data_IF_443473220664
#
_entry.id   IF_443473220664
#
_cell.length_a   1.000
_cell.length_b   1.000
_cell.length_c   1.000
_cell.angle_alpha   90.00
_cell.angle_beta   90.00
_cell.angle_gamma   90.00
#
_symmetry.space_group_name_H-M   'P 1'
#
loop_
_entity.id
_entity.type
_entity.pdbx_description
1 polymer ?
#
# COMPACT_ATOMS: atom_id res chain seq x y z
N UNK A 1 31.76 -1.44 2.31
CA UNK A 1 30.85 -1.92 3.06
C UNK A 1 29.41 -1.39 2.49
N UNK A 2 28.36 -1.70 1.40
CA UNK A 2 27.53 -0.43 0.92
C UNK A 2 26.00 -0.95 1.41
N UNK A 3 25.71 -0.25 2.48
CA UNK A 3 24.16 -0.63 3.20
C UNK A 3 23.35 -0.32 1.94
N UNK A 4 22.55 -1.23 1.45
CA UNK A 4 21.90 -1.49 0.81
C UNK A 4 20.46 -1.13 0.98
N UNK A 5 19.54 0.05 0.23
CA UNK A 5 18.76 0.88 0.90
C UNK A 5 17.25 -0.03 0.44
N UNK A 6 16.53 1.03 1.46
CA UNK A 6 14.99 0.26 1.15
C UNK A 6 14.21 0.63 -0.75
N UNK A 7 14.56 0.04 -1.71
CA UNK A 7 13.79 0.59 -2.61
C UNK A 7 13.43 -0.85 -3.18
N UNK A 8 11.73 -0.62 -4.03
CA UNK A 8 11.23 -1.76 -4.06
C UNK A 8 10.28 -2.04 -5.52
N UNK A 9 10.09 -1.02 -6.13
CA UNK A 9 9.28 -1.06 -7.11
C UNK A 9 10.51 -1.12 -8.63
N UNK A 10 9.68 -1.95 -9.54
CA UNK A 10 10.73 -2.78 -10.42
C UNK A 10 11.80 -3.69 -10.41
N UNK A 11 12.56 -4.18 -9.30
CA UNK A 11 13.20 -4.78 -9.04
C UNK A 11 13.09 -6.59 -8.71
N UNK A 12 13.27 -7.15 -9.32
CA UNK A 12 12.95 -8.64 -9.67
C UNK A 12 13.00 -8.93 -7.88
N UNK A 13 12.09 -9.56 -7.63
CA UNK A 13 12.29 -10.25 -6.12
C UNK A 13 11.56 -9.27 -4.59
N UNK A 14 11.29 -8.14 -5.33
CA UNK A 14 11.00 -6.85 -4.41
C UNK A 14 9.73 -7.12 -4.38
N UNK A 15 8.85 -6.93 -3.88
CA UNK A 15 7.15 -6.54 -4.09
C UNK A 15 6.74 -5.44 -3.54
N UNK A 16 5.71 -4.43 -4.16
CA UNK A 16 5.46 -3.46 -3.40
C UNK A 16 4.76 -3.43 -1.98
N UNK A 17 4.12 -4.93 -1.99
CA UNK A 17 3.71 -5.06 -0.57
C UNK A 17 4.59 -5.00 0.43
N UNK A 18 6.18 -4.78 0.47
CA UNK A 18 6.78 -4.76 1.59
C UNK A 18 6.37 -3.35 2.06
N UNK A 19 6.79 -2.25 0.78
CA UNK A 19 6.36 -0.77 1.14
C UNK A 19 5.36 -0.29 1.87
N UNK A 20 4.22 -1.33 1.45
CA UNK A 20 2.84 -0.77 2.02
C UNK A 20 2.83 -1.17 3.11
N UNK A 21 3.43 -2.59 3.96
CA UNK A 21 3.33 -2.97 5.00
C UNK A 21 4.70 -2.13 6.23
N UNK A 22 5.30 -1.76 5.71
CA UNK A 22 6.71 -0.91 6.56
C UNK A 22 5.53 0.29 6.65
N UNK A 23 4.99 1.35 5.63
CA UNK A 23 4.31 2.59 5.68
C UNK A 23 3.23 2.10 6.65
N UNK A 24 2.32 0.99 6.76
CA UNK A 24 1.79 0.47 7.50
C UNK A 24 1.69 0.58 9.46
N UNK A 25 3.10 -0.12 9.42
CA UNK A 25 3.89 -0.35 10.49
C UNK A 25 4.64 1.33 10.90
N UNK A 26 4.76 1.95 9.83
CA UNK A 26 5.14 3.50 10.44
C UNK A 26 4.14 4.42 10.98
N UNK A 27 3.15 3.99 10.12
CA UNK A 27 1.53 4.92 10.91
C UNK A 27 1.23 4.51 12.34
N UNK A 28 1.37 2.83 12.01
CA UNK A 28 0.65 2.42 13.38
C UNK A 28 1.38 2.83 14.48
N UNK A 29 2.91 3.14 14.63
CA UNK A 29 4.00 3.29 15.61
C UNK A 29 3.95 5.31 15.28
N UNK A 30 3.17 5.64 14.83
CA UNK A 30 3.43 7.67 14.59
C UNK A 30 2.94 8.06 16.02
N UNK A 31 1.82 7.72 16.91
CA UNK A 31 1.72 7.83 18.23
C UNK A 31 1.91 7.16 19.23
N UNK A 32 3.38 6.14 19.28
CA UNK A 32 4.16 5.95 20.06
C UNK A 32 4.62 7.31 21.27
N UNK A 33 4.66 7.31 22.53
CA UNK A 33 5.11 8.16 23.55
C UNK A 33 6.61 8.88 22.67
N UNK A 34 7.18 10.01 22.25
CA UNK A 34 8.54 10.24 22.03
C UNK A 34 8.51 11.71 21.95
N UNK A 35 9.66 12.09 22.25
CA UNK A 35 9.55 13.52 22.94
C UNK A 35 9.80 14.46 21.54
N UNK A 36 8.75 15.40 22.06
CA UNK A 36 7.96 16.50 20.82
C UNK A 36 7.42 16.13 19.79
N UNK A 37 6.89 14.33 20.05
CA UNK A 37 5.70 13.85 18.53
C UNK A 37 6.68 13.36 17.51
N UNK A 38 6.23 12.29 16.75
CA UNK A 38 6.49 11.87 15.83
C UNK A 38 5.97 12.36 14.56
N UNK A 39 6.84 12.31 13.40
CA UNK A 39 6.30 12.98 11.96
C UNK A 39 7.13 12.37 11.17
N UNK A 40 5.82 11.86 9.92
CA UNK A 40 5.92 11.37 8.89
C UNK A 40 6.10 12.36 7.44
N UNK A 41 7.07 11.91 7.01
CA UNK A 41 7.51 12.68 5.76
C UNK A 41 6.96 11.40 4.56
N UNK A 42 6.11 11.93 3.94
CA UNK A 42 5.82 11.28 2.60
C UNK A 42 5.98 12.18 1.34
N UNK A 43 7.23 11.81 0.99
CA UNK A 43 7.89 12.59 -0.12
C UNK A 43 7.22 11.96 -2.09
N UNK A 44 7.20 12.88 -2.73
CA UNK A 44 6.78 12.76 -4.24
C UNK A 44 7.39 13.73 -4.84
N UNK A 45 8.72 12.56 -6.07
CA UNK A 45 9.31 13.44 -6.43
C UNK A 45 8.65 14.16 -8.32
N UNK A 46 9.00 15.63 -8.19
CA UNK A 46 8.36 16.17 -9.93
C UNK A 46 9.69 15.01 -11.24
N UNK A 47 8.47 14.50 -11.78
CA UNK A 47 8.57 13.81 -13.20
C UNK A 47 9.67 13.26 -13.23
N UNK A 48 9.89 12.26 -12.87
CA UNK A 48 10.77 10.92 -12.49
C UNK A 48 11.16 10.82 -14.03
N UNK A 49 11.01 10.88 -14.97
CA UNK A 49 11.82 10.47 -16.33
C UNK A 49 12.59 11.87 -16.82
N UNK A 50 11.74 13.38 -16.49
CA UNK A 50 11.87 14.31 -17.49
C UNK A 50 13.09 15.38 -16.66
N UNK A 51 13.45 15.07 -15.75
CA UNK A 51 14.24 15.58 -14.83
C UNK A 51 15.79 15.24 -14.80
N UNK A 52 15.94 13.57 -14.81
CA UNK A 52 17.06 13.08 -14.93
C UNK A 52 18.28 13.50 -14.90
N UNK A 53 19.10 14.01 -14.26
CA UNK A 53 20.72 14.26 -15.39
C UNK A 53 21.11 13.34 -16.15
N UNK A 54 21.12 13.57 -17.45
CA UNK A 54 21.32 12.46 -18.11
C UNK A 54 23.05 11.99 -18.12
N UNK A 55 23.85 13.34 -17.63
CA UNK A 55 25.89 13.06 -17.51
C UNK A 55 25.44 12.37 -15.84
N UNK A 56 25.12 12.72 -14.80
CA UNK A 56 25.08 11.55 -13.60
C UNK A 56 24.66 10.66 -13.79
N UNK A 57 23.79 10.23 -14.96
CA UNK A 57 22.73 8.56 -14.64
C UNK A 57 24.12 8.15 -16.10
N UNK A 58 24.91 8.54 -17.17
CA UNK A 58 25.76 8.11 -18.01
C UNK A 58 27.19 8.03 -16.80
N UNK A 59 27.48 8.33 -15.73
CA UNK A 59 28.62 8.60 -14.57
C UNK A 59 27.83 7.61 -14.00
N UNK A 60 26.99 7.29 -13.43
CA UNK A 60 26.51 6.25 -12.83
C UNK A 60 26.82 4.93 -13.53
N UNK A 61 26.30 4.67 -14.85
CA UNK A 61 26.17 3.74 -15.45
C UNK A 61 27.49 3.12 -15.78
N UNK A 62 28.48 4.17 -15.63
CA UNK A 62 30.12 3.96 -16.31
C UNK A 62 30.71 3.70 -14.71
N UNK A 63 30.37 3.68 -13.69
CA UNK A 63 30.48 3.57 -12.92
C UNK A 63 30.10 1.98 -12.08
N UNK A 64 28.69 1.52 -12.43
CA UNK A 64 28.33 0.15 -12.26
C UNK A 64 28.29 -0.66 -13.14
N UNK A 65 29.08 -0.67 -14.40
CA UNK A 65 29.38 -1.83 -15.28
C UNK A 65 28.58 -2.37 -16.26
N UNK A 66 27.25 -1.98 -16.79
CA UNK A 66 26.30 -2.79 -17.03
C UNK A 66 24.92 -1.82 -17.26
N UNK A 67 23.75 -2.24 -18.07
CA UNK A 67 22.60 -2.01 -18.30
C UNK A 67 21.81 -2.11 -17.54
N UNK A 68 22.41 -3.49 -16.67
CA UNK A 68 20.67 -4.14 -16.19
C UNK A 68 20.53 -3.33 -14.93
N UNK A 69 21.68 -2.45 -14.13
CA UNK A 69 21.42 -1.47 -13.09
C UNK A 69 20.63 -0.45 -13.48
N UNK A 70 20.20 0.08 -14.39
CA UNK A 70 19.41 1.38 -14.94
C UNK A 70 18.28 1.03 -13.71
N UNK A 71 17.38 -0.14 -13.64
CA UNK A 71 16.27 -0.19 -12.83
C UNK A 71 16.45 0.17 -11.39
N UNK A 72 18.08 0.26 -10.93
CA UNK A 72 17.75 0.55 -9.86
C UNK A 72 17.88 2.23 -9.22
N UNK A 73 17.92 2.68 -10.48
CA UNK A 73 18.09 4.41 -10.24
C UNK A 73 16.52 4.90 -10.20
N UNK A 74 15.68 3.55 -11.19
CA UNK A 74 14.22 4.05 -11.62
C UNK A 74 13.42 3.92 -9.98
N UNK A 75 14.46 3.40 -9.20
CA UNK A 75 13.50 2.63 -7.96
C UNK A 75 13.57 3.93 -6.90
N UNK A 76 14.01 4.91 -6.64
CA UNK A 76 14.29 6.02 -5.60
C UNK A 76 12.85 6.90 -5.30
N UNK A 77 12.16 6.09 -5.72
CA UNK A 77 10.94 7.27 -5.94
C UNK A 77 9.60 7.71 -4.64
N UNK A 78 9.87 6.60 -3.87
CA UNK A 78 9.08 7.28 -2.67
C UNK A 78 9.80 6.92 -1.27
N UNK A 79 10.28 7.60 -0.71
CA UNK A 79 10.40 7.23 0.70
C UNK A 79 9.67 7.62 2.15
N UNK A 80 8.99 7.07 2.33
CA UNK A 80 8.36 7.41 3.76
C UNK A 80 8.99 7.16 5.02
N UNK A 81 9.66 8.64 5.53
CA UNK A 81 10.87 8.63 6.65
C UNK A 81 9.72 9.00 7.82
N UNK A 82 9.86 8.09 8.82
CA UNK A 82 9.96 8.34 10.18
C UNK A 82 10.64 9.55 10.68
N UNK A 83 10.56 10.39 11.36
CA UNK A 83 11.49 11.39 12.85
C UNK A 83 11.01 11.05 13.76
N UNK A 84 11.17 10.05 14.65
CA UNK A 84 10.61 9.41 16.09
C UNK A 84 11.73 10.67 16.76
N UNK A 85 11.37 11.11 17.77
CA UNK A 85 11.60 12.34 19.08
C UNK A 85 12.58 12.06 19.83
N UNK A 86 13.16 10.62 19.81
CA UNK A 86 14.03 10.21 21.22
C UNK A 86 15.69 10.71 20.40
N UNK A 87 15.56 10.98 19.11
CA UNK A 87 17.25 11.38 18.42
C UNK A 87 16.95 12.78 18.16
N UNK A 88 16.05 13.70 18.63
CA UNK A 88 16.00 14.89 18.58
C UNK A 88 16.13 16.08 19.73
N UNK A 89 17.72 15.73 20.84
CA UNK A 89 17.49 16.62 21.59
C UNK A 89 17.72 17.99 21.21
N UNK A 90 17.33 19.63 21.54
CA UNK A 90 17.71 20.53 22.11
C UNK A 90 17.88 21.32 20.42
N UNK A 91 18.92 20.52 19.76
CA UNK A 91 18.89 21.11 18.32
C UNK A 91 17.78 21.06 17.11
N UNK A 92 16.79 21.55 17.61
CA UNK A 92 15.45 21.18 16.77
C UNK A 92 15.17 21.51 15.48
N UNK A 93 15.25 22.58 15.32
CA UNK A 93 15.57 22.88 13.96
C UNK A 93 16.48 22.22 12.49
N UNK A 94 18.15 21.82 13.32
CA UNK A 94 19.06 21.47 13.05
C UNK A 94 18.46 20.40 12.04
N UNK A 95 18.21 18.99 12.74
CA UNK A 95 17.66 17.63 11.62
C UNK A 95 16.41 18.29 11.10
N UNK A 96 15.48 18.82 11.21
CA UNK A 96 14.58 19.14 9.59
C UNK A 96 15.44 19.99 8.66
N UNK A 97 16.04 20.71 9.25
CA UNK A 97 16.79 21.51 8.12
C UNK A 97 18.12 20.66 7.44
N UNK A 98 18.58 19.81 8.02
CA UNK A 98 19.45 19.10 7.46
C UNK A 98 18.72 17.86 6.76
N UNK A 99 17.63 17.26 6.69
CA UNK A 99 16.86 16.59 5.85
C UNK A 99 16.40 17.31 4.92
N UNK A 100 15.80 18.84 4.81
CA UNK A 100 15.78 19.76 3.63
C UNK A 100 16.98 19.76 3.10
N UNK A 101 18.43 20.16 3.72
CA UNK A 101 19.71 19.99 2.69
C UNK A 101 19.52 19.16 2.24
N UNK A 102 19.68 17.59 3.19
CA UNK A 102 19.68 16.16 2.24
C UNK A 102 19.08 16.40 0.84
N UNK A 103 17.45 16.67 1.04
CA UNK A 103 16.79 16.88 0.03
C UNK A 103 17.21 18.42 -1.44
N UNK A 104 17.91 19.15 -0.69
CA UNK A 104 18.51 19.96 -1.70
C UNK A 104 19.95 19.79 -2.26
N UNK A 105 20.84 19.12 -1.54
CA UNK A 105 21.49 18.40 -2.16
C UNK A 105 21.59 16.69 -2.98
N UNK A 106 20.45 16.25 -2.70
CA UNK A 106 19.83 15.36 -3.60
C UNK A 106 19.17 15.87 -5.13
N UNK A 107 18.31 16.98 -4.92
CA UNK A 107 17.59 17.82 -6.12
C UNK A 107 18.85 18.40 -7.14
N UNK A 108 20.18 18.87 -6.00
CA UNK A 108 20.94 19.62 -6.69
C UNK A 108 22.18 18.35 -8.17
N UNK A 109 21.89 17.07 -7.08
CA UNK A 109 23.43 16.11 -7.64
C UNK A 109 22.36 15.62 -9.15
N UNK A 110 20.91 14.91 -8.51
CA UNK A 110 20.30 14.25 -9.39
C UNK A 110 19.45 15.36 -10.30
N UNK A 111 19.44 16.33 -10.45
CA UNK A 111 18.85 17.09 -11.35
C UNK A 111 17.43 17.02 -10.98
N UNK A 112 16.63 15.71 -10.03
CA UNK A 112 15.50 15.76 -9.57
C UNK A 112 14.67 16.56 -8.48
N UNK A 113 13.91 17.12 -8.94
CA UNK A 113 12.93 17.78 -7.42
C UNK A 113 11.92 17.33 -7.05
N UNK A 114 11.90 17.67 -6.01
CA UNK A 114 10.75 17.19 -4.84
C UNK A 114 9.72 17.90 -5.40
N UNK A 115 8.14 17.21 -5.35
CA UNK A 115 7.28 17.63 -5.91
C UNK A 115 6.07 18.44 -4.70
N UNK A 116 6.73 20.20 -4.31
CA UNK A 116 5.87 20.29 -2.77
C UNK A 116 4.73 20.21 -2.51
N UNK A 117 3.68 20.01 -3.46
CA UNK A 117 2.47 20.21 -4.16
C UNK A 117 1.75 18.66 -4.01
N UNK A 118 2.69 17.53 -3.84
CA UNK A 118 1.99 16.03 -4.09
C UNK A 118 3.07 15.77 -2.48
N UNK A 119 3.81 16.30 -2.10
CA UNK A 119 4.87 16.11 -0.65
C UNK A 119 4.21 16.38 0.53
N UNK A 120 3.88 15.62 1.45
CA UNK A 120 2.46 15.79 2.91
C UNK A 120 3.82 15.36 3.75
N UNK A 121 3.05 16.57 5.11
CA UNK A 121 3.24 15.74 6.34
C UNK A 121 2.70 15.30 7.25
N UNK A 122 2.46 13.91 7.66
CA UNK A 122 1.69 13.48 8.66
C UNK A 122 2.53 14.01 10.43
N UNK A 123 1.35 13.85 11.34
CA UNK A 123 1.90 14.13 12.49
C UNK A 123 1.28 13.85 13.76
N UNK A 124 2.02 13.39 14.63
CA UNK A 124 1.33 12.31 15.79
C UNK A 124 0.37 13.76 16.83
N UNK A 125 -0.46 12.74 17.31
CA UNK A 125 -1.37 13.29 18.07
C UNK A 125 -0.60 14.04 19.28
N UNK A 126 0.61 14.14 20.09
CA UNK A 126 1.75 14.02 21.05
C UNK A 126 2.49 15.65 20.16
N UNK A 127 1.85 16.24 19.09
CA UNK A 127 2.85 17.40 18.08
C UNK A 127 2.35 18.76 19.32
N UNK A 128 3.11 19.25 19.28
CA UNK A 128 2.73 20.69 19.50
C UNK A 128 2.44 21.95 18.47
N UNK A 129 1.36 22.38 18.37
CA UNK A 129 0.99 23.35 17.41
C UNK A 129 2.15 24.57 16.77
N UNK A 130 3.14 24.93 17.62
CA UNK A 130 4.01 25.38 17.90
C UNK A 130 5.42 24.57 16.56
N UNK A 131 5.37 23.40 16.99
CA UNK A 131 6.59 23.00 16.24
C UNK A 131 5.52 22.77 14.84
N UNK A 132 4.42 22.07 14.87
CA UNK A 132 3.72 21.55 13.81
C UNK A 132 3.98 23.18 12.87
N UNK A 133 3.58 24.25 12.58
CA UNK A 133 3.88 25.47 12.31
C UNK A 133 5.36 25.58 11.63
N UNK A 134 6.51 25.53 12.74
CA UNK A 134 7.28 25.52 12.05
C UNK A 134 8.00 24.37 11.73
N UNK A 135 7.63 23.39 11.48
CA UNK A 135 7.86 22.19 10.50
C UNK A 135 7.10 22.73 8.83
N UNK A 136 5.86 22.85 8.94
CA UNK A 136 5.49 23.14 7.43
C UNK A 136 5.76 24.32 7.05
N UNK A 137 6.70 25.00 7.72
CA UNK A 137 6.92 26.28 6.97
C UNK A 137 8.42 26.37 6.78
N UNK A 138 9.41 25.48 7.47
CA UNK A 138 10.76 25.02 6.60
C UNK A 138 10.62 23.94 5.79
N UNK A 139 9.59 23.07 5.13
CA UNK A 139 9.33 22.25 4.66
C UNK A 139 8.75 22.87 3.05
N UNK A 140 7.57 23.72 3.51
CA UNK A 140 6.81 24.24 2.36
C UNK A 140 5.95 22.81 1.94
N UNK A 141 5.50 21.68 2.88
CA UNK A 141 4.66 20.70 2.25
C UNK A 141 3.09 20.79 3.49
N UNK A 142 2.38 20.32 2.85
CA UNK A 142 1.35 20.60 3.13
C UNK A 142 0.76 19.20 4.69
N UNK A 143 -0.04 19.72 5.16
CA UNK A 143 -0.12 18.58 6.33
C UNK A 143 -1.65 17.71 6.04
N UNK A 144 -1.47 16.36 5.78
CA UNK A 144 -2.05 15.38 5.15
C UNK A 144 -2.51 14.28 6.34
N UNK A 145 -4.01 14.71 6.72
CA UNK A 145 -4.78 13.46 7.69
C UNK A 145 -4.72 12.37 7.36
N UNK A 146 -4.61 11.41 8.10
CA UNK A 146 -5.17 10.14 8.39
C UNK A 146 -6.90 9.96 8.42
N UNK A 147 -7.11 8.69 7.53
CA UNK A 147 -6.40 7.63 6.77
C UNK A 147 -6.27 8.59 5.29
N UNK A 148 -4.82 8.09 4.66
CA UNK A 148 -4.46 8.16 3.49
C UNK A 148 -4.76 7.18 2.68
N UNK A 149 -4.46 7.15 1.56
CA UNK A 149 -4.46 5.69 0.24
C UNK A 149 -2.84 6.01 0.05
N UNK A 150 -2.44 4.71 -0.23
CA UNK A 150 -1.01 4.55 -0.78
C UNK A 150 -1.11 3.46 -1.47
N UNK A 151 -0.64 3.57 -2.78
CA UNK A 151 -0.87 2.40 -4.02
C UNK A 151 -2.08 1.30 -3.97
N UNK A 152 -3.12 2.05 -3.78
CA UNK A 152 -4.43 1.57 -3.49
C UNK A 152 -4.98 1.49 -2.59
N UNK A 153 -4.26 1.28 -1.45
CA UNK A 153 -4.31 0.43 -0.11
C UNK A 153 -4.42 1.71 1.20
N UNK A 154 -5.51 1.76 1.53
CA UNK A 154 -6.16 2.66 2.80
C UNK A 154 -4.82 2.56 3.75
N UNK A 155 -4.30 3.33 3.84
CA UNK A 155 -3.42 3.54 5.69
C UNK A 155 -3.76 3.91 6.88
N UNK A 156 -4.09 3.50 7.58
CA UNK A 156 -4.95 4.15 8.25
C UNK A 156 -4.24 4.19 9.74
N UNK A 157 -4.17 4.97 11.25
CA UNK A 157 -4.02 4.12 12.24
C UNK A 157 -4.81 4.04 12.81
N UNK A 158 -5.30 2.86 13.62
CA UNK A 158 -6.23 1.78 14.69
C UNK A 158 -6.57 1.26 13.69
N UNK A 159 -7.82 0.74 14.26
CA UNK A 159 -8.91 -0.44 13.59
C UNK A 159 -9.22 -0.36 12.11
N UNK A 160 -9.36 -1.28 11.46
CA UNK A 160 -9.72 -1.46 9.97
C UNK A 160 -11.36 -1.44 10.04
N UNK A 161 -12.20 -0.31 9.24
CA UNK A 161 -13.44 -0.42 9.11
C UNK A 161 -13.81 -0.51 7.83
N UNK A 162 -15.14 -0.82 7.46
CA UNK A 162 -15.83 -0.94 6.58
C UNK A 162 -15.82 0.17 5.47
N UNK A 163 -15.93 1.25 6.03
CA UNK A 163 -15.82 2.81 5.59
C UNK A 163 -14.34 2.57 4.95
N UNK A 164 -13.56 2.26 5.28
CA UNK A 164 -12.47 2.50 4.57
C UNK A 164 -12.21 1.31 3.37
N UNK A 165 -12.73 0.97 2.98
CA UNK A 165 -13.35 -0.49 2.42
C UNK A 165 -13.88 -0.02 1.05
N UNK A 166 -15.09 0.69 1.43
CA UNK A 166 -16.28 1.04 0.30
C UNK A 166 -15.60 1.18 -0.85
N UNK A 167 -14.62 1.76 -1.07
CA UNK A 167 -14.04 2.13 -2.28
C UNK A 167 -13.73 0.62 -3.56
N UNK A 168 -14.00 -0.70 -2.97
CA UNK A 168 -13.53 -2.28 -3.81
C UNK A 168 -14.38 -2.66 -3.58
N UNK A 169 -15.32 -2.47 -3.01
CA UNK A 169 -16.81 -2.76 -2.89
C UNK A 169 -17.82 -2.32 -4.26
N UNK A 170 -17.29 -0.40 -4.54
CA UNK A 170 -17.83 0.18 -5.02
C UNK A 170 -17.38 -0.20 -6.86
N UNK A 171 -15.69 -0.60 -6.54
CA UNK A 171 -15.52 -1.10 -8.04
C UNK A 171 -15.79 -2.57 -8.46
N UNK A 172 -16.41 -3.05 -7.50
CA UNK A 172 -16.88 -4.95 -8.18
C UNK A 172 -18.59 -4.44 -8.48
N UNK A 173 -18.64 -3.62 -7.76
CA UNK A 173 -20.18 -3.13 -8.32
C UNK A 173 -20.27 -2.11 -9.39
N UNK A 174 -19.54 -1.38 -9.54
CA UNK A 174 -19.24 -0.51 -11.24
C UNK A 174 -18.99 -1.85 -12.17
N UNK A 175 -18.19 -2.51 -11.80
CA UNK A 175 -17.91 -3.35 -13.09
C UNK A 175 -19.19 -4.65 -13.06
N UNK A 176 -20.09 -5.06 -11.82
CA UNK A 176 -20.88 -5.73 -12.17
C UNK A 176 -22.20 -4.67 -13.28
N UNK A 177 -22.78 -3.69 -12.71
CA UNK A 177 -23.32 -2.92 -13.37
C UNK A 177 -23.56 -2.93 -14.91
N UNK A 178 -21.65 -2.55 -15.15
CA UNK A 178 -20.67 -2.38 -16.01
C UNK A 178 -21.63 -3.51 -16.96
N UNK A 179 -21.96 -4.44 -17.03
CA UNK A 179 -22.24 -5.68 -17.89
C UNK A 179 -23.72 -6.10 -17.45
N UNK A 180 -24.24 -6.21 -19.28
CA UNK A 180 -25.05 -7.07 -19.26
C UNK A 180 -25.81 -7.99 -18.44
N UNK A 181 -25.96 -7.84 -17.14
CA UNK A 181 -26.25 -8.94 -16.58
C UNK A 181 -26.68 -10.53 -17.30
N UNK A 182 -28.24 -9.37 -17.84
CA UNK A 182 -29.24 -10.27 -18.47
C UNK A 182 -28.79 -11.34 -19.12
N UNK A 183 -27.86 -10.85 -20.69
CA UNK A 183 -26.95 -11.47 -21.31
C UNK A 183 -25.98 -12.45 -21.09
N UNK A 184 -25.95 -12.88 -20.25
CA UNK A 184 -24.73 -13.40 -19.29
C UNK A 184 -25.01 -14.49 -19.03
N UNK A 185 -25.57 -16.19 -19.14
CA UNK A 185 -25.10 -17.42 -18.93
C UNK A 185 -24.69 -17.43 -17.53
N UNK A 186 -25.62 -18.29 -16.89
CA UNK A 186 -24.94 -18.76 -15.08
C UNK A 186 -23.65 -19.27 -15.50
N UNK A 187 -23.01 -19.47 -16.55
CA UNK A 187 -21.48 -20.27 -16.60
C UNK A 187 -20.61 -19.13 -16.98
N UNK A 188 -20.54 -17.83 -17.64
CA UNK A 188 -20.05 -16.81 -18.22
C UNK A 188 -20.18 -15.88 -16.88
N UNK A 189 -21.25 -15.97 -16.19
CA UNK A 189 -20.74 -15.02 -14.49
C UNK A 189 -20.00 -15.76 -13.59
N UNK A 190 -20.05 -16.95 -13.72
CA UNK A 190 -19.38 -18.22 -12.84
C UNK A 190 -17.71 -17.88 -13.07
N UNK A 191 -17.12 -17.04 -14.60
CA UNK A 191 -16.21 -17.28 -14.99
C UNK A 191 -15.51 -15.88 -14.67
N UNK A 192 -16.84 -15.01 -14.60
CA UNK A 192 -16.63 -13.25 -14.62
C UNK A 192 -16.15 -13.12 -13.00
N UNK A 193 -16.85 -14.35 -11.88
CA UNK A 193 -16.73 -13.79 -10.72
C UNK A 193 -14.80 -14.52 -10.19
N UNK A 194 -14.93 -15.30 -10.96
CA UNK A 194 -13.65 -16.41 -10.57
C UNK A 194 -12.29 -15.30 -10.82
N UNK A 195 -12.77 -14.91 -12.44
CA UNK A 195 -11.19 -14.50 -12.77
C UNK A 195 -11.52 -12.82 -12.76
N UNK A 196 -12.21 -12.48 -12.58
CA UNK A 196 -12.44 -10.72 -12.92
C UNK A 196 -12.92 -10.10 -11.49
N UNK A 197 -13.68 -10.51 -10.73
CA UNK A 197 -14.22 -10.20 -9.72
C UNK A 197 -13.77 -10.31 -8.49
N UNK A 198 -13.18 -12.18 -8.06
CA UNK A 198 -11.82 -12.18 -7.42
C UNK A 198 -10.68 -12.11 -7.20
N UNK A 199 -10.61 -11.29 -8.64
CA UNK A 199 -9.08 -10.66 -8.57
C UNK A 199 -8.80 -9.50 -8.00
N UNK A 200 -10.00 -8.37 -7.90
CA UNK A 200 -10.19 -7.30 -7.88
C UNK A 200 -9.44 -6.91 -5.93
N UNK A 201 -10.22 -7.67 -5.23
CA UNK A 201 -9.85 -7.86 -3.96
C UNK A 201 -8.27 -8.02 -3.42
N UNK A 202 -8.01 -9.47 -3.66
CA UNK A 202 -6.71 -9.43 -3.79
C UNK A 202 -5.37 -8.61 -3.58
N UNK A 203 -5.50 -7.77 -3.97
CA UNK A 203 -4.32 -6.33 -3.73
C UNK A 203 -3.94 -6.15 -2.31
N UNK A 204 -5.61 -6.10 -1.85
CA UNK A 204 -5.75 -5.12 -0.29
C UNK A 204 -6.06 -6.64 0.78
N UNK A 205 -6.25 -7.79 0.46
CA UNK A 205 -6.42 -8.83 1.37
C UNK A 205 -5.59 -9.26 1.60
N UNK A 206 -4.09 -9.10 0.73
CA UNK A 206 -3.04 -9.61 1.08
C UNK A 206 -2.24 -8.94 1.76
N UNK A 207 -2.43 -7.68 2.47
CA UNK A 207 -1.40 -6.66 2.91
C UNK A 207 -2.50 -6.38 4.26
N UNK A 208 -3.93 -6.52 4.63
CA UNK A 208 -5.02 -5.82 5.33
C UNK A 208 -5.29 -7.09 5.65
N UNK A 209 -5.59 -6.81 7.12
CA UNK A 209 -6.55 -7.88 7.82
C UNK A 209 -8.12 -7.40 7.39
N UNK A 210 -9.14 -7.85 6.86
CA UNK A 210 -10.26 -7.11 6.01
C UNK A 210 -11.45 -7.77 7.23
N UNK A 211 -11.60 -6.74 7.84
CA UNK A 211 -13.49 -7.09 8.91
C UNK A 211 -14.13 -8.05 8.06
N UNK A 212 -14.97 -8.78 9.03
CA UNK A 212 -15.89 -10.01 8.60
C UNK A 212 -16.67 -9.68 7.69
N UNK A 213 -17.44 -8.19 8.09
CA UNK A 213 -18.39 -7.87 7.80
C UNK A 213 -18.17 -7.55 6.20
N UNK A 214 -16.78 -6.77 5.96
CA UNK A 214 -16.32 -6.32 4.42
C UNK A 214 -16.67 -7.70 3.57
N UNK A 215 -16.30 -8.72 3.47
CA UNK A 215 -16.06 -10.03 3.15
C UNK A 215 -17.44 -11.12 2.73
N UNK A 216 -18.36 -10.24 3.70
CA UNK A 216 -19.96 -10.54 3.46
C UNK A 216 -21.03 -9.53 2.78
N UNK A 217 -20.16 -8.45 2.82
CA UNK A 217 -20.51 -7.65 1.50
C UNK A 217 -20.12 -8.03 -0.23
N UNK A 218 -18.51 -8.68 -0.29
CA UNK A 218 -18.21 -8.59 -1.24
C UNK A 218 -19.19 -10.32 -1.36
N UNK A 219 -18.84 -11.56 -1.07
CA UNK A 219 -19.92 -12.62 -1.09
C UNK A 219 -21.50 -12.38 -1.15
N UNK A 220 -21.76 -10.68 -1.00
CA UNK A 220 -23.43 -10.56 -1.43
C UNK A 220 -23.29 -10.21 -3.22
N UNK A 221 -22.21 -9.20 -3.32
CA UNK A 221 -22.41 -8.82 -4.89
C UNK A 221 -22.23 -10.18 -5.82
N UNK A 222 -21.29 -11.36 -5.13
CA UNK A 222 -20.74 -11.88 -6.01
C UNK A 222 -22.36 -13.06 -6.05
N UNK A 223 -23.33 -13.13 -5.22
CA UNK A 223 -24.41 -13.84 -4.89
C UNK A 223 -25.45 -13.29 -5.59
N UNK A 224 -25.13 -11.93 -5.36
CA UNK A 224 -26.42 -11.26 -6.25
C UNK A 224 -25.95 -11.33 -7.68
N UNK A 225 -24.72 -11.39 -8.45
CA UNK A 225 -24.61 -11.03 -9.55
C UNK A 225 -24.52 -12.37 -10.12
N UNK A 226 -24.19 -14.07 -9.32
CA UNK A 226 -24.32 -15.08 -10.25
C UNK A 226 -26.10 -15.38 -10.00
N UNK A 227 -26.50 -15.65 -8.91
CA UNK A 227 -28.18 -15.56 -9.34
C UNK A 227 -28.87 -14.64 -10.25
N UNK A 228 -28.10 -13.72 -10.52
CA UNK A 228 -29.38 -12.86 -11.50
C UNK A 228 -30.17 -11.58 -10.57
N UNK A 229 -30.56 -10.85 -11.57
CA UNK A 229 -31.42 -10.13 -10.88
C UNK A 229 -32.92 -10.47 -11.59
N UNK A 230 -34.45 -10.04 -11.37
CA UNK A 230 -35.63 -10.44 -11.80
C UNK A 230 -36.23 -8.55 -11.28
N UNK A 231 -36.80 -7.73 -12.00
CA UNK A 231 -37.66 -6.95 -12.04
C UNK A 231 -36.91 -6.14 -11.00
N UNK A 232 -35.38 -5.45 -11.46
CA UNK A 232 -34.68 -4.90 -10.22
C UNK A 232 -34.34 -5.71 -9.21
N UNK A 233 -34.26 -6.55 -8.93
CA UNK A 233 -34.65 -7.56 -7.41
C UNK A 233 -33.51 -8.40 -7.89
N UNK A 234 -32.93 -8.95 -6.31
CA UNK A 234 -31.92 -9.90 -6.85
C UNK A 234 -32.98 -11.41 -6.96
N UNK A 235 -32.76 -12.06 -7.70
CA UNK A 235 -33.19 -13.17 -7.62
C UNK A 235 -33.10 -14.02 -6.42
N UNK A 236 -33.92 -15.12 -6.04
CA UNK A 236 -33.73 -16.05 -4.85
C UNK A 236 -32.35 -16.84 -4.96
N UNK A 237 -31.48 -16.87 -3.61
CA UNK A 237 -30.41 -17.84 -3.78
C UNK A 237 -30.85 -19.02 -3.48
N UNK A 238 -30.85 -20.13 -4.18
CA UNK A 238 -31.13 -21.71 -3.97
C UNK A 238 -30.00 -22.25 -3.27
N UNK A 239 -28.95 -21.76 -3.05
CA UNK A 239 -27.72 -22.56 -2.36
C UNK A 239 -27.19 -21.67 -1.43
N UNK A 240 -26.41 -21.65 -0.44
CA UNK A 240 -25.69 -20.46 0.48
C UNK A 240 -24.39 -20.34 -0.69
N UNK A 241 -23.80 -18.81 -0.26
CA UNK A 241 -22.59 -18.68 -0.97
C UNK A 241 -21.42 -19.49 -0.38
N UNK A 242 -21.54 -19.87 0.79
CA UNK A 242 -19.91 -21.11 1.37
C UNK A 242 -20.29 -22.40 0.17
N UNK A 243 -21.10 -22.78 -0.14
CA UNK A 243 -21.83 -24.08 -0.22
C UNK A 243 -20.71 -23.77 -2.00
N UNK A 244 -21.21 -23.01 -2.62
CA UNK A 244 -20.63 -22.52 -4.02
C UNK A 244 -19.14 -22.50 -4.08
N UNK A 245 -18.28 -21.99 -2.91
CA UNK A 245 -16.74 -22.20 -2.77
C UNK A 245 -16.19 -23.37 -2.46
N UNK A 246 -16.70 -24.61 -2.28
CA UNK A 246 -16.52 -25.71 -1.99
C UNK A 246 -15.96 -26.02 -3.35
N UNK A 247 -14.39 -27.24 -3.55
CA UNK A 247 -14.30 -27.86 -5.02
C UNK A 247 -15.43 -28.10 -5.99
N UNK A 248 -15.02 -28.45 -6.94
CA UNK A 248 -15.89 -29.13 -8.24
C UNK A 248 -16.14 -29.77 -7.82
N UNK A 249 -15.27 -31.21 -7.45
CA UNK A 249 -15.27 -32.78 -7.50
C UNK A 249 -16.53 -32.96 -6.30
N UNK A 250 -16.45 -32.06 -5.18
CA UNK A 250 -17.96 -32.24 -4.10
C UNK A 250 -19.20 -31.61 -5.03
N UNK A 251 -19.21 -31.66 -6.10
CA UNK A 251 -20.39 -30.85 -6.97
C UNK A 251 -20.58 -29.38 -7.17
N UNK A 252 -19.86 -28.66 -6.82
CA UNK A 252 -19.74 -27.19 -6.44
C UNK A 252 -19.65 -26.39 -7.89
N UNK A 253 -18.98 -25.43 -7.16
CA UNK A 253 -18.94 -23.89 -8.29
C UNK A 253 -17.40 -23.82 -8.36
N UNK A 254 -16.54 -24.50 -7.69
CA UNK A 254 -14.95 -24.15 -7.08
C UNK A 254 -14.89 -22.75 -7.42
N UNK A 255 -15.54 -21.92 -6.60
CA UNK A 255 -15.14 -20.25 -6.44
C UNK A 255 -14.72 -20.09 -5.15
N UNK A 256 -13.11 -19.46 -5.11
CA UNK A 256 -12.07 -18.94 -4.50
C UNK A 256 -13.27 -18.63 -3.25
N UNK A 257 -13.46 -18.83 -1.64
CA UNK A 257 -13.65 -18.27 -0.87
C UNK A 257 -12.81 -17.31 0.16
N UNK A 258 -13.03 -16.29 -0.20
CA UNK A 258 -12.48 -14.83 0.09
C UNK A 258 -11.60 -14.93 1.41
N UNK A 259 -12.46 -15.12 2.59
CA UNK A 259 -11.72 -15.40 4.07
C UNK A 259 -10.18 -16.47 3.86
N UNK A 260 -10.81 -17.38 2.86
CA UNK A 260 -9.80 -19.10 2.92
C UNK A 260 -8.47 -18.17 1.90
N UNK A 261 -8.77 -17.62 1.04
CA UNK A 261 -7.63 -16.63 0.16
C UNK A 261 -7.21 -15.70 0.85
N UNK A 262 -7.92 -14.95 1.85
CA UNK A 262 -6.99 -14.01 2.81
C UNK A 262 -6.19 -14.94 3.63
N UNK A 263 -6.29 -15.96 4.00
CA UNK A 263 -5.78 -16.67 5.11
C UNK A 263 -4.46 -17.46 4.28
N UNK A 264 -4.74 -18.04 3.26
CA UNK A 264 -3.63 -18.46 1.99
C UNK A 264 -2.88 -17.09 2.09
N UNK A 265 -2.62 -15.99 1.80
CA UNK A 265 -1.82 -15.04 1.68
C UNK A 265 -1.13 -14.05 2.36
N UNK A 266 -1.99 -13.99 3.74
CA UNK A 266 -1.05 -14.11 4.99
C UNK A 266 -0.39 -14.84 5.18
N UNK A 267 -0.59 -16.19 4.84
CA UNK A 267 0.47 -17.63 5.59
C UNK A 267 1.84 -17.19 4.30
N UNK A 268 1.22 -17.14 2.84
CA UNK A 268 2.34 -16.91 1.84
C UNK A 268 3.32 -15.72 2.51
N UNK A 269 2.94 -14.27 2.87
CA UNK A 269 3.40 -13.41 3.59
C UNK A 269 4.41 -13.84 4.93
N UNK A 270 3.61 -14.52 5.65
CA UNK A 270 4.41 -14.77 6.88
C UNK A 270 5.85 -15.69 6.60
N UNK A 271 5.60 -16.73 5.53
CA UNK A 271 6.32 -17.41 4.71
C UNK A 271 7.37 -16.86 4.44
N UNK A 272 7.26 -15.50 3.60
CA UNK A 272 8.20 -14.78 2.97
C UNK A 272 8.76 -14.24 4.02
N UNK A 273 8.32 -13.26 5.26
CA UNK A 273 9.46 -13.15 6.48
C UNK A 273 10.11 -14.05 6.90
N UNK A 274 9.85 -15.36 7.05
CA UNK A 274 10.58 -16.10 7.91
C UNK A 274 11.59 -16.78 7.34
N UNK A 275 11.50 -16.81 5.67
CA UNK A 275 12.54 -17.55 4.97
C UNK A 275 13.58 -16.64 3.79
N UNK A 276 13.20 -15.21 4.31
CA UNK A 276 13.84 -14.26 3.48
C UNK A 276 14.99 -13.28 4.26
N UNK A 277 16.20 -12.94 3.83
CA UNK A 277 16.90 -12.07 4.68
C UNK A 277 17.29 -11.11 4.35
N UNK A 278 16.05 -10.28 3.76
CA UNK A 278 16.03 -8.86 3.10
C UNK A 278 15.87 -7.99 4.50
N UNK A 279 16.08 -6.94 4.25
CA UNK A 279 16.15 -5.63 5.32
C UNK A 279 14.79 -5.76 6.14
N UNK A 280 13.88 -5.61 5.13
CA UNK A 280 12.85 -5.60 5.54
C UNK A 280 11.87 -6.82 6.45
N UNK A 281 12.20 -8.18 5.64
CA UNK A 281 11.81 -9.37 7.01
C UNK A 281 12.92 -9.36 8.30
N UNK A 282 14.10 -8.63 8.27
CA UNK A 282 15.22 -8.59 9.24
C UNK A 282 14.13 -7.61 9.82
N UNK A 283 13.32 -6.63 10.08
CA UNK A 283 12.86 -5.57 10.37
C UNK A 283 11.64 -6.56 11.20
N UNK A 284 10.82 -7.13 10.54
CA UNK A 284 9.57 -8.00 10.88
C UNK A 284 10.11 -8.90 11.85
N UNK A 285 11.25 -9.64 11.64
CA UNK A 285 11.33 -10.81 12.39
C UNK A 285 11.82 -10.17 13.51
N UNK A 286 12.67 -9.15 13.58
CA UNK A 286 13.01 -8.50 15.23
C UNK A 286 12.04 -8.33 16.15
N UNK A 287 11.01 -7.64 15.30
CA UNK A 287 9.53 -6.77 15.98
C UNK A 287 9.17 -7.77 16.09
N UNK A 288 8.90 -9.07 15.71
CA UNK A 288 7.19 -9.82 15.95
C UNK A 288 7.98 -11.65 15.81
N UNK A 289 8.90 -12.25 15.25
CA UNK A 289 9.40 -13.16 15.63
C UNK A 289 10.46 -12.92 17.26
N UNK A 290 10.23 -13.34 17.86
CA UNK A 290 10.92 -13.65 19.59
C UNK A 290 11.02 -15.18 19.42
#
# INVERSE_FOLDING_TARGET
MARRQPSVTFILGRSIFENISLTQEMIHSINKPARGGNVVLKLDMAKAYDSVGWNLLHHVLSAFGCFEHICHLQTMYFFAMILSGNEWNSKSKASVRAIARTLEIYETWFGQKVNKDKSSIIFSKHITAARKRSLLRITGFYEETLPFKYVGVPIICGRLKLVHLDEVVGKIQERIDGWKARLLSNGARLLLIKHVLGSIPIHLLSILQVPKSVIVSLNRCFGNFFWGMKEGKPKKHWRAWDGRCKPVQEGEAGIRNIAETQKELHMKFAWKILTENSQWSRFFKAKYVK
#
